data_IF_419409323174
#
_entry.id   IF_419409323174
#
_cell.length_a   1.000
_cell.length_b   1.000
_cell.length_c   1.000
_cell.angle_alpha   90.00
_cell.angle_beta   90.00
_cell.angle_gamma   90.00
#
_symmetry.space_group_name_H-M   'P 1'
#
loop_
_entity.id
_entity.type
_entity.pdbx_description
1 polymer ?
#
# COMPACT_ATOMS: atom_id res chain seq x y z
N UNK A 1 -0.09 -19.93 14.79
CA UNK A 1 1.39 -20.11 14.79
C UNK A 1 1.77 -19.47 16.35
N UNK A 2 2.81 -19.27 17.19
CA UNK A 2 4.03 -18.59 17.48
C UNK A 2 4.70 -18.13 16.73
N UNK A 3 4.13 -16.24 16.96
CA UNK A 3 5.08 -14.81 16.05
C UNK A 3 6.83 -15.31 16.76
N UNK A 4 7.55 -15.48 15.20
CA UNK A 4 8.27 -15.16 15.40
C UNK A 4 9.01 -14.25 15.77
N UNK A 5 10.24 -14.49 16.97
CA UNK A 5 11.06 -13.37 17.46
C UNK A 5 11.59 -12.73 16.41
N UNK A 6 12.29 -11.49 16.32
CA UNK A 6 13.04 -10.83 15.49
C UNK A 6 14.26 -11.14 15.11
N UNK A 7 14.85 -12.16 16.36
CA UNK A 7 16.18 -12.87 15.86
C UNK A 7 16.02 -13.77 14.99
N UNK A 8 14.59 -14.76 15.34
CA UNK A 8 13.79 -15.55 14.11
C UNK A 8 13.65 -15.07 13.03
N UNK A 9 13.12 -13.89 12.56
CA UNK A 9 12.96 -13.53 11.70
C UNK A 9 14.28 -13.08 10.80
N UNK A 10 15.47 -12.91 11.17
CA UNK A 10 16.45 -12.12 10.82
C UNK A 10 17.55 -13.66 10.32
N UNK A 11 17.43 -14.94 11.25
CA UNK A 11 17.52 -16.26 11.05
C UNK A 11 16.95 -16.78 9.56
N UNK A 12 15.95 -16.33 9.94
CA UNK A 12 14.70 -16.97 8.50
C UNK A 12 15.06 -16.33 7.34
N UNK A 13 15.27 -14.71 7.34
CA UNK A 13 16.06 -14.16 6.31
C UNK A 13 17.26 -14.83 5.75
N UNK A 14 18.33 -14.77 6.17
CA UNK A 14 19.65 -15.29 5.78
C UNK A 14 19.31 -17.04 5.26
N UNK A 15 18.79 -17.52 5.77
CA UNK A 15 18.43 -19.36 5.38
C UNK A 15 17.95 -19.25 3.93
N UNK A 16 16.50 -18.42 3.80
CA UNK A 16 15.79 -18.64 2.59
C UNK A 16 16.71 -17.85 1.79
N UNK A 17 17.04 -16.56 1.80
CA UNK A 17 17.73 -15.70 0.79
C UNK A 17 19.27 -16.37 0.19
N UNK A 18 19.73 -17.21 1.13
CA UNK A 18 20.75 -18.11 0.58
C UNK A 18 20.46 -19.49 -0.32
N UNK A 19 19.54 -19.84 0.38
CA UNK A 19 18.45 -21.06 -0.74
C UNK A 19 17.86 -20.49 -1.85
N UNK A 20 17.35 -19.65 -2.09
CA UNK A 20 17.43 -18.84 -3.32
C UNK A 20 18.40 -17.99 -4.19
N UNK A 21 19.67 -17.45 -3.55
CA UNK A 21 19.87 -16.97 -4.42
C UNK A 21 21.07 -17.89 -5.05
N UNK A 22 21.32 -19.07 -4.52
CA UNK A 22 21.86 -20.49 -5.25
C UNK A 22 21.45 -20.95 -6.38
N UNK A 23 20.28 -20.85 -6.46
CA UNK A 23 19.43 -21.43 -7.67
C UNK A 23 19.50 -20.79 -8.93
N UNK A 24 19.32 -21.39 -9.69
CA UNK A 24 19.38 -20.95 -11.16
C UNK A 24 18.30 -20.20 -11.93
N UNK A 25 17.84 -18.84 -12.99
CA UNK A 25 16.74 -18.46 -13.28
C UNK A 25 15.88 -19.65 -14.00
N UNK A 26 16.16 -21.01 -14.41
CA UNK A 26 15.19 -22.08 -14.63
C UNK A 26 14.63 -22.95 -13.43
N UNK A 27 15.56 -22.92 -12.29
CA UNK A 27 14.96 -23.54 -11.73
C UNK A 27 14.29 -22.64 -10.51
N UNK A 28 14.27 -21.27 -10.66
CA UNK A 28 13.60 -20.43 -9.57
C UNK A 28 12.12 -20.29 -10.70
N UNK A 29 12.14 -20.22 -12.12
CA UNK A 29 11.11 -20.16 -12.67
C UNK A 29 10.45 -21.49 -12.42
N UNK A 30 10.92 -22.80 -12.06
CA UNK A 30 10.21 -23.55 -12.48
C UNK A 30 9.43 -24.23 -10.77
N UNK A 31 9.84 -23.27 -9.33
CA UNK A 31 9.96 -23.46 -8.52
C UNK A 31 8.31 -22.37 -8.21
N UNK A 32 8.22 -21.21 -9.20
CA UNK A 32 7.45 -20.19 -8.99
C UNK A 32 6.24 -20.51 -9.84
N UNK A 33 6.42 -21.52 -11.01
CA UNK A 33 5.37 -21.43 -11.55
C UNK A 33 4.62 -22.87 -10.98
N UNK A 34 5.28 -23.87 -10.01
CA UNK A 34 4.68 -24.62 -9.25
C UNK A 34 3.94 -24.66 -8.17
N UNK A 35 4.30 -22.86 -7.48
CA UNK A 35 4.03 -22.18 -6.34
C UNK A 35 1.78 -22.42 -6.65
N UNK A 36 1.31 -22.21 -4.88
CA UNK A 36 0.36 -22.23 -5.04
C UNK A 36 -0.61 -21.14 -5.39
N UNK A 37 -1.27 -20.58 -6.50
CA UNK A 37 -2.15 -19.25 -6.11
C UNK A 37 -2.85 -18.63 -5.59
N UNK A 38 -2.43 -17.48 -5.23
CA UNK A 38 -3.14 -16.74 -3.64
C UNK A 38 -3.70 -15.66 -4.56
N UNK A 39 -3.48 -15.43 -5.89
CA UNK A 39 -4.39 -13.99 -6.81
C UNK A 39 -4.02 -13.49 -7.40
N UNK A 40 -4.76 -12.30 -8.49
CA UNK A 40 -4.01 -11.47 -9.39
C UNK A 40 -4.48 -10.21 -8.95
N UNK A 41 -3.71 -8.75 -8.78
CA UNK A 41 -4.10 -7.76 -8.66
C UNK A 41 -3.47 -6.78 -10.08
N UNK A 42 -3.98 -5.32 -9.89
CA UNK A 42 -3.18 -4.49 -10.94
C UNK A 42 -1.61 -4.59 -10.60
N UNK A 43 -1.11 -4.57 -9.36
CA UNK A 43 0.04 -5.03 -8.97
C UNK A 43 1.06 -6.36 -9.33
N UNK A 44 0.41 -7.08 -9.84
CA UNK A 44 1.05 -8.53 -10.60
C UNK A 44 0.04 -10.18 -9.77
N UNK A 45 0.89 -10.68 -9.51
CA UNK A 45 0.39 -12.03 -9.76
C UNK A 45 0.85 -12.64 -8.26
N UNK A 46 -0.13 -12.96 -7.70
CA UNK A 46 0.63 -13.58 -6.22
C UNK A 46 0.74 -15.11 -5.85
N UNK A 47 1.58 -15.50 -5.20
CA UNK A 47 1.81 -17.25 -4.85
C UNK A 47 2.16 -17.31 -3.36
N UNK A 48 1.95 -18.69 -2.96
CA UNK A 48 2.58 -18.87 -1.51
C UNK A 48 3.58 -20.46 -2.49
N UNK A 49 4.51 -20.42 -1.94
CA UNK A 49 6.13 -20.86 -2.06
C UNK A 49 6.45 -21.39 -0.65
N UNK A 50 7.01 -22.34 -0.65
CA UNK A 50 7.75 -23.58 0.74
C UNK A 50 8.78 -23.47 -0.09
N UNK A 51 10.16 -22.84 1.31
CA UNK A 51 11.82 -22.81 0.90
C UNK A 51 12.44 -23.37 2.32
N UNK A 52 12.83 -24.29 2.15
CA UNK A 52 13.42 -24.68 3.49
C UNK A 52 12.24 -24.47 4.91
N UNK A 53 11.07 -25.23 4.65
CA UNK A 53 10.21 -25.62 5.66
C UNK A 53 9.41 -23.76 5.95
N UNK A 54 9.84 -23.01 4.77
CA UNK A 54 9.37 -21.32 5.51
C UNK A 54 8.37 -21.56 4.46
N UNK A 55 7.26 -20.80 4.64
CA UNK A 55 5.96 -20.34 3.89
C UNK A 55 7.02 -18.67 2.76
N UNK A 56 6.65 -18.72 1.47
CA UNK A 56 7.61 -17.94 1.16
C UNK A 56 6.47 -16.99 0.04
N UNK A 57 5.91 -15.76 0.65
CA UNK A 57 5.21 -14.54 -0.45
C UNK A 57 5.87 -14.53 -2.21
N UNK A 58 5.49 -14.57 -3.03
CA UNK A 58 5.80 -14.68 -3.76
C UNK A 58 4.92 -13.74 -4.93
N UNK A 59 5.31 -12.48 -5.21
CA UNK A 59 4.66 -11.68 -6.38
C UNK A 59 5.41 -11.45 -7.67
N UNK A 60 4.89 -11.75 -8.64
CA UNK A 60 5.23 -11.51 -9.71
C UNK A 60 4.93 -9.95 -10.50
N UNK A 61 5.85 -9.03 -10.50
CA UNK A 61 5.57 -7.42 -11.40
C UNK A 61 6.14 -7.70 -12.54
N UNK A 62 4.68 -7.51 -13.82
CA UNK A 62 5.33 -7.45 -14.77
C UNK A 62 6.74 -6.24 -15.43
N UNK A 63 7.47 -6.70 -16.09
CA UNK A 63 8.26 -5.80 -16.24
C UNK A 63 8.19 -5.76 -17.90
N UNK A 64 8.07 -4.10 -18.58
CA UNK A 64 8.28 -3.84 -19.11
C UNK A 64 9.36 -4.27 -20.66
N UNK A 65 9.25 -4.07 -22.06
CA UNK A 65 10.50 -4.09 -22.72
C UNK A 65 11.52 -2.81 -22.04
N UNK A 66 10.83 -1.58 -21.81
CA UNK A 66 11.22 -0.20 -21.80
C UNK A 66 12.02 -0.26 -20.34
N UNK A 67 11.72 -0.75 -19.30
CA UNK A 67 12.05 -1.32 -17.98
C UNK A 67 13.31 -2.19 -18.01
N UNK A 68 13.53 -3.28 -19.35
CA UNK A 68 14.24 -4.11 -18.98
C UNK A 68 15.75 -3.09 -20.10
N UNK A 69 15.45 -2.19 -20.98
CA UNK A 69 16.66 -1.78 -21.41
C UNK A 69 17.59 -1.34 -20.27
N UNK A 70 18.99 -1.71 -21.10
CA UNK A 70 20.04 -1.65 -20.32
C UNK A 70 20.55 -0.15 -19.65
N UNK A 71 20.55 0.60 -20.05
CA UNK A 71 20.38 1.96 -19.41
C UNK A 71 19.06 2.10 -18.25
N UNK A 72 18.43 1.31 -18.23
CA UNK A 72 17.09 1.34 -17.36
C UNK A 72 16.29 1.02 -16.35
N UNK A 73 17.63 -0.59 -16.93
CA UNK A 73 17.63 -1.52 -15.60
C UNK A 73 17.54 -0.94 -14.18
N UNK A 74 16.82 -1.25 -12.74
CA UNK A 74 17.18 -0.95 -11.36
C UNK A 74 16.52 1.07 -11.38
N UNK A 75 16.23 1.42 -12.61
CA UNK A 75 15.90 2.74 -12.90
C UNK A 75 14.70 3.52 -11.75
N UNK A 76 14.71 4.23 -11.16
CA UNK A 76 13.57 5.06 -10.66
C UNK A 76 12.69 5.98 -11.08
N UNK A 77 13.53 6.25 -11.88
CA UNK A 77 12.82 7.83 -12.84
C UNK A 77 11.36 6.93 -13.35
N UNK A 78 10.30 8.27 -13.57
CA UNK A 78 9.48 8.09 -13.86
C UNK A 78 9.47 7.85 -16.14
N UNK A 79 10.14 6.38 -15.97
CA UNK A 79 10.19 6.31 -17.77
C UNK A 79 9.51 6.08 -18.74
N UNK A 80 8.29 6.00 -17.98
CA UNK A 80 6.94 6.53 -18.91
C UNK A 80 6.13 8.19 -19.31
N UNK A 81 6.73 8.52 -18.43
CA UNK A 81 6.43 10.54 -18.02
C UNK A 81 5.34 10.28 -17.67
N UNK A 82 4.25 9.43 -16.67
CA UNK A 82 3.22 9.55 -15.91
C UNK A 82 3.03 10.67 -15.00
N UNK A 83 1.90 11.26 -15.48
CA UNK A 83 0.94 12.48 -14.70
C UNK A 83 1.44 12.20 -13.10
N UNK A 84 1.48 12.80 -12.20
CA UNK A 84 2.00 12.52 -10.81
C UNK A 84 0.83 12.12 -10.08
N UNK A 85 -0.48 12.81 -10.55
CA UNK A 85 -1.87 12.40 -10.19
C UNK A 85 -1.84 10.59 -10.38
N UNK A 86 -1.53 10.19 -10.96
CA UNK A 86 -1.35 8.64 -11.20
C UNK A 86 -0.65 8.02 -10.21
N UNK A 87 -0.11 8.90 -9.16
CA UNK A 87 0.24 8.02 -7.81
C UNK A 87 -0.92 8.03 -7.03
N UNK A 88 -2.14 8.82 -7.08
CA UNK A 88 -3.40 8.23 -6.57
C UNK A 88 -3.84 7.01 -6.33
N UNK A 89 -3.56 5.79 -7.66
CA UNK A 89 -3.40 4.56 -7.39
C UNK A 89 -4.89 4.13 -7.49
N UNK A 90 -6.23 4.59 -7.89
CA UNK A 90 -7.00 4.05 -7.43
C UNK A 90 -7.32 3.72 -9.85
N UNK A 91 -6.85 2.14 -9.09
CA UNK A 91 -7.12 1.43 -10.77
C UNK A 91 -5.92 1.95 -11.50
N UNK A 92 -4.66 2.23 -11.38
CA UNK A 92 -4.02 3.11 -11.83
C UNK A 92 -2.30 2.13 -12.72
N UNK A 93 -2.14 2.49 -13.82
CA UNK A 93 -0.58 1.62 -14.41
C UNK A 93 0.53 1.46 -13.44
N UNK A 94 0.34 2.27 -12.43
CA UNK A 94 1.81 2.01 -11.88
C UNK A 94 2.89 2.72 -12.30
N UNK A 95 3.92 3.37 -11.68
CA UNK A 95 5.37 3.75 -11.97
C UNK A 95 6.17 3.18 -12.22
N UNK A 96 6.24 2.14 -12.36
CA UNK A 96 6.95 0.38 -12.45
C UNK A 96 8.16 -0.47 -11.64
N UNK A 97 8.27 -1.76 -12.08
CA UNK A 97 8.58 -2.90 -11.15
C UNK A 97 10.11 -2.24 -10.12
N UNK A 98 10.55 -1.36 -10.89
CA UNK A 98 12.01 -1.14 -10.46
C UNK A 98 12.15 -0.12 -9.04
N UNK A 99 11.00 0.60 -8.95
CA UNK A 99 10.63 1.64 -7.69
C UNK A 99 9.90 0.76 -6.64
N UNK A 100 9.54 -0.15 -7.11
CA UNK A 100 8.52 -1.02 -6.01
C UNK A 100 9.91 -2.70 -5.38
N UNK A 101 10.73 -2.72 -6.20
CA UNK A 101 11.92 -3.13 -5.82
C UNK A 101 13.16 -2.14 -4.92
N UNK A 102 13.27 -1.40 -5.16
CA UNK A 102 13.89 0.10 -4.54
C UNK A 102 13.47 0.04 -3.27
N UNK A 103 11.99 0.27 -3.22
CA UNK A 103 11.26 0.30 -1.88
C UNK A 103 11.26 -0.91 -0.60
N UNK A 104 11.38 -2.46 -1.39
CA UNK A 104 11.24 -3.29 -1.09
C UNK A 104 13.06 -3.87 -0.60
N UNK A 105 13.81 -2.99 -1.19
CA UNK A 105 15.65 -3.06 -0.72
C UNK A 105 15.49 -2.65 0.76
N UNK A 106 15.01 -0.96 0.57
CA UNK A 106 14.91 -0.23 1.57
C UNK A 106 14.19 -0.43 3.06
N UNK A 107 13.34 -1.20 2.97
CA UNK A 107 12.10 -1.90 3.95
C UNK A 107 13.15 -2.88 4.37
N UNK A 108 13.21 -3.80 3.71
CA UNK A 108 14.54 -5.26 4.60
C UNK A 108 15.59 -5.00 5.24
N UNK A 109 16.38 -3.57 4.42
CA UNK A 109 17.46 -2.94 5.39
C UNK A 109 17.13 -2.52 7.08
N UNK A 110 16.11 -1.64 6.69
CA UNK A 110 15.23 -1.15 8.00
C UNK A 110 15.17 -1.93 8.71
N UNK A 111 14.66 -3.43 8.75
CA UNK A 111 13.87 -4.11 9.56
C UNK A 111 15.50 -4.98 10.04
N UNK A 112 16.14 -5.30 9.00
CA UNK A 112 17.60 -6.31 9.44
C UNK A 112 18.61 -5.48 10.30
N UNK A 113 18.61 -3.76 10.26
CA UNK A 113 19.53 -2.85 10.71
C UNK A 113 18.36 -2.57 12.05
N UNK A 114 17.08 -3.57 12.44
CA UNK A 114 17.05 -3.43 14.26
C UNK A 114 15.83 -1.86 14.06
N UNK A 115 15.99 -0.67 12.90
CA UNK A 115 15.40 0.58 12.71
C UNK A 115 14.12 1.02 13.05
N UNK A 116 13.13 0.07 11.99
CA UNK A 116 11.67 -0.37 12.42
C UNK A 116 11.18 -1.61 11.81
N UNK A 117 10.30 -2.53 12.41
CA UNK A 117 10.03 -3.53 12.31
C UNK A 117 8.43 -4.01 11.41
N UNK A 118 8.21 -2.98 10.83
CA UNK A 118 6.54 -2.84 10.21
C UNK A 118 6.80 -3.54 8.86
N UNK A 119 7.51 -3.82 8.60
CA UNK A 119 7.90 -4.04 7.01
C UNK A 119 8.20 -5.71 6.94
N UNK A 120 7.28 -6.56 6.19
CA UNK A 120 7.69 -7.79 5.54
C UNK A 120 8.92 -7.57 4.97
N UNK A 121 9.83 -8.79 5.24
CA UNK A 121 11.09 -8.81 4.70
C UNK A 121 11.59 -9.51 3.46
N UNK A 122 11.85 -8.79 2.62
CA UNK A 122 12.55 -9.12 0.97
C UNK A 122 13.52 -10.19 1.00
N UNK A 123 13.37 -11.77 0.90
CA UNK A 123 14.08 -12.53 1.07
C UNK A 123 14.96 -12.29 -0.43
N UNK A 124 14.52 -12.70 -1.73
CA UNK A 124 14.95 -12.41 -2.72
C UNK A 124 14.23 -11.68 -3.89
N UNK A 125 14.93 -11.47 -5.08
CA UNK A 125 14.46 -11.11 -6.01
C UNK A 125 15.26 -11.63 -7.33
N UNK A 126 14.81 -12.00 -8.35
CA UNK A 126 14.95 -12.19 -10.12
C UNK A 126 14.43 -11.58 -10.97
N UNK A 127 14.43 -11.54 -12.14
CA UNK A 127 13.72 -11.07 -13.31
C UNK A 127 13.98 -11.97 -14.08
N UNK A 128 12.47 -13.13 -14.61
CA UNK A 128 12.33 -14.23 -14.52
C UNK A 128 11.61 -14.32 -16.10
N UNK A 129 12.02 -14.74 -17.17
CA UNK A 129 10.66 -15.07 -18.40
C UNK A 129 9.55 -15.12 -17.94
N UNK A 130 8.23 -14.30 -18.74
CA UNK A 130 7.23 -14.32 -18.27
C UNK A 130 6.12 -14.56 -19.20
N UNK A 131 4.86 -15.02 -19.22
CA UNK A 131 3.76 -15.17 -20.44
C UNK A 131 3.05 -13.27 -19.80
N UNK A 132 2.88 -12.68 -21.31
CA UNK A 132 1.98 -11.41 -21.16
C UNK A 132 0.91 -11.70 -19.79
N UNK A 133 1.05 -10.82 -18.82
CA UNK A 133 -0.11 -10.83 -17.84
C UNK A 133 -1.47 -10.95 -18.22
N UNK A 134 -2.83 -10.94 -17.82
CA UNK A 134 -3.78 -11.00 -18.42
C UNK A 134 -4.47 -9.31 -17.32
N UNK A 135 -4.48 -8.69 -17.91
CA UNK A 135 -5.07 -7.28 -17.71
C UNK A 135 -5.85 -7.22 -16.21
N UNK A 136 -5.66 -6.44 -15.56
CA UNK A 136 -6.23 -6.15 -14.06
C UNK A 136 -7.54 -5.68 -14.74
N UNK A 137 -8.92 -6.04 -14.37
CA UNK A 137 -10.36 -5.32 -14.93
C UNK A 137 -10.32 -3.70 -15.11
N UNK A 138 -9.62 -3.05 -14.59
CA UNK A 138 -9.72 -1.46 -14.56
C UNK A 138 -9.11 -1.74 -15.51
N UNK A 139 -8.01 -2.00 -16.13
CA UNK A 139 -6.85 -1.86 -17.50
C UNK A 139 -6.98 -2.47 -18.55
N UNK A 140 -7.86 -3.25 -18.67
CA UNK A 140 -8.36 -4.06 -19.47
C UNK A 140 -8.84 -3.76 -20.99
N UNK A 141 -10.13 -2.52 -20.35
CA UNK A 141 -10.47 -1.52 -21.82
C UNK A 141 -9.28 -0.15 -21.59
N UNK A 142 -8.52 -0.48 -22.89
CA UNK A 142 -7.26 0.63 -22.58
C UNK A 142 -8.09 1.99 -23.08
N UNK A 143 -8.35 2.28 -23.70
CA UNK A 143 -9.08 3.41 -24.26
C UNK A 143 -9.98 4.21 -22.62
N UNK A 144 -10.67 3.18 -22.26
CA UNK A 144 -11.07 3.81 -21.00
C UNK A 144 -10.30 3.98 -19.75
N UNK A 145 -9.26 2.84 -19.62
CA UNK A 145 -8.30 3.44 -18.72
C UNK A 145 -7.69 4.59 -18.97
N UNK A 146 -6.97 4.48 -20.67
CA UNK A 146 -6.44 6.10 -20.51
C UNK A 146 -7.56 7.02 -20.55
N UNK A 147 -8.54 7.56 -20.66
CA UNK A 147 -9.69 8.43 -20.49
C UNK A 147 -10.08 8.42 -19.35
N UNK A 148 -9.77 7.60 -18.21
CA UNK A 148 -9.62 8.19 -16.48
C UNK A 148 -8.99 8.55 -16.01
N UNK A 149 -7.55 8.26 -17.13
CA UNK A 149 -6.20 8.81 -16.12
C UNK A 149 -5.85 10.25 -16.75
N UNK A 150 -7.11 10.88 -17.37
CA UNK A 150 -6.65 12.05 -18.34
C UNK A 150 -6.53 12.17 -19.83
N UNK A 151 -6.08 11.01 -20.52
CA UNK A 151 -6.44 11.00 -22.11
C UNK A 151 -4.84 10.91 -22.13
N UNK A 152 -3.97 10.93 -21.99
CA UNK A 152 -2.43 11.64 -22.06
C UNK A 152 -1.69 10.43 -22.52
N UNK A 153 -0.70 10.55 -23.70
CA UNK A 153 -0.25 9.47 -24.57
C UNK A 153 0.95 8.28 -23.33
N UNK A 154 1.38 8.78 -22.36
CA UNK A 154 1.92 8.23 -21.81
C UNK A 154 1.44 7.00 -20.84
N UNK A 155 0.02 7.64 -20.24
CA UNK A 155 -0.75 6.23 -19.97
C UNK A 155 -0.97 5.13 -20.77
N UNK A 156 -1.38 5.51 -21.87
CA UNK A 156 -1.63 4.51 -23.07
C UNK A 156 -0.02 3.47 -23.36
N UNK A 157 1.14 3.90 -23.47
CA UNK A 157 2.42 3.61 -23.72
C UNK A 157 2.64 2.68 -22.57
N UNK A 158 2.26 3.34 -21.00
CA UNK A 158 2.32 2.24 -20.06
C UNK A 158 1.42 0.98 -20.15
N UNK A 159 0.18 1.26 -20.06
CA UNK A 159 -0.72 0.01 -20.30
C UNK A 159 -0.56 -0.72 -21.75
N UNK A 160 -0.01 -0.58 -22.79
CA UNK A 160 0.16 -1.08 -23.61
C UNK A 160 1.49 -2.25 -23.31
N UNK A 161 2.68 -1.46 -22.93
CA UNK A 161 4.04 -2.01 -22.40
C UNK A 161 3.56 -2.94 -21.35
N UNK A 162 2.56 -2.90 -20.36
CA UNK A 162 1.91 -4.17 -19.54
C UNK A 162 1.97 -5.13 -20.11
N UNK A 163 0.67 -4.85 -21.10
CA UNK A 163 0.45 -5.93 -21.86
C UNK A 163 1.23 -6.61 -22.54
N UNK A 164 2.04 -5.99 -23.20
CA UNK A 164 3.44 -7.11 -24.22
C UNK A 164 4.62 -7.20 -23.34
N UNK A 165 4.49 -7.63 -22.08
CA UNK A 165 5.60 -8.00 -21.06
C UNK A 165 5.99 -8.88 -21.34
N UNK A 166 7.18 -9.63 -21.33
CA UNK A 166 7.40 -10.86 -21.62
C UNK A 166 8.33 -11.22 -20.31
N UNK A 167 8.63 -10.70 -19.05
CA UNK A 167 9.20 -10.60 -17.99
C UNK A 167 8.59 -10.14 -16.97
N UNK A 168 9.11 -10.46 -15.76
CA UNK A 168 8.29 -9.87 -14.44
C UNK A 168 9.46 -10.06 -13.19
N UNK A 169 9.47 -8.82 -12.90
CA UNK A 169 10.30 -9.13 -11.62
C UNK A 169 9.41 -9.82 -10.34
N UNK A 170 10.51 -10.83 -10.13
CA UNK A 170 9.64 -11.72 -9.24
C UNK A 170 10.26 -11.37 -7.91
N UNK A 171 9.32 -11.41 -6.62
CA UNK A 171 9.72 -10.90 -5.33
C UNK A 171 9.83 -12.13 -4.50
N UNK A 172 10.74 -12.33 -3.96
CA UNK A 172 10.55 -13.73 -2.62
C UNK A 172 10.37 -13.11 -1.51
N UNK A 173 8.88 -12.66 -0.80
CA UNK A 173 8.77 -12.02 0.33
C UNK A 173 8.74 -12.80 1.91
N UNK A 174 8.52 -12.27 2.86
CA UNK A 174 8.29 -12.76 3.99
C UNK A 174 6.87 -13.36 3.91
N UNK A 175 6.29 -14.40 4.58
CA UNK A 175 4.53 -14.57 4.38
C UNK A 175 3.96 -13.60 5.76
N UNK A 176 3.44 -13.42 5.56
CA UNK A 176 2.40 -12.67 6.75
C UNK A 176 1.15 -13.16 6.70
N UNK A 177 0.30 -14.14 7.48
CA UNK A 177 -0.68 -14.66 7.51
C UNK A 177 -2.47 -13.65 6.75
N UNK A 178 -2.32 -12.70 7.29
CA UNK A 178 -3.95 -12.08 7.42
C UNK A 178 -3.55 -10.46 6.83
N UNK A 179 -4.48 -10.01 6.59
CA UNK A 179 -4.54 -8.70 6.28
C UNK A 179 -5.02 -8.23 7.25
N UNK A 180 -4.77 -6.79 7.92
CA UNK A 180 -5.63 -5.91 8.63
C UNK A 180 -7.10 -5.93 8.30
N UNK A 181 -7.89 -5.42 7.45
CA UNK A 181 -8.79 -5.83 7.06
C UNK A 181 -9.55 -7.23 7.58
N UNK A 182 -8.88 -8.61 7.76
CA UNK A 182 -9.54 -9.39 7.91
C UNK A 182 -9.14 -9.50 9.51
N UNK A 183 -8.25 -9.55 9.97
CA UNK A 183 -7.78 -9.65 11.46
C UNK A 183 -8.96 -8.26 12.50
N UNK A 184 -8.80 -7.52 11.80
CA UNK A 184 -9.86 -5.78 12.23
C UNK A 184 -11.55 -6.79 12.44
N UNK A 185 -11.83 -6.94 11.32
CA UNK A 185 -12.74 -7.33 11.16
C UNK A 185 -13.39 -8.65 12.02
N UNK A 186 -12.34 -9.65 12.57
CA UNK A 186 -12.37 -10.84 13.60
C UNK A 186 -12.55 -10.20 15.07
N UNK A 187 -11.92 -8.92 15.14
CA UNK A 187 -11.87 -8.51 16.17
C UNK A 187 -13.04 -7.89 16.88
N UNK A 188 -13.23 -6.96 15.89
CA UNK A 188 -14.84 -6.41 16.20
C UNK A 188 -15.95 -7.11 15.92
N UNK A 189 -15.90 -7.87 15.28
CA UNK A 189 -16.58 -8.83 15.74
C UNK A 189 -16.88 -9.67 17.58
N UNK A 190 -15.90 -10.15 17.77
CA UNK A 190 -15.78 -10.64 18.90
C UNK A 190 -16.14 -9.93 20.60
N UNK A 191 -16.61 -8.79 19.80
CA UNK A 191 -16.99 -7.81 21.31
C UNK A 191 -16.64 -6.75 21.56
N UNK A 192 -17.14 -5.62 21.96
CA UNK A 192 -16.70 -4.47 22.23
C UNK A 192 -15.35 -4.42 22.97
N UNK A 193 -14.82 -5.02 24.19
CA UNK A 193 -13.72 -5.34 24.50
C UNK A 193 -12.72 -5.44 23.72
N UNK A 194 -12.95 -6.41 22.63
CA UNK A 194 -11.99 -6.90 21.88
C UNK A 194 -11.66 -6.00 20.16
N UNK A 195 -12.66 -5.40 20.44
CA UNK A 195 -12.89 -4.25 18.91
C UNK A 195 -11.48 -2.70 19.93
N UNK A 196 -11.73 -2.33 21.36
CA UNK A 196 -11.23 -1.26 21.65
C UNK A 196 -9.96 -1.71 21.85
N UNK A 197 -9.37 -2.93 22.36
CA UNK A 197 -8.05 -2.87 22.37
C UNK A 197 -7.26 -3.54 20.57
N UNK A 198 -8.07 -3.81 19.84
CA UNK A 198 -7.73 -3.88 18.36
C UNK A 198 -7.37 -2.15 18.07
N UNK A 199 -8.58 -1.38 18.40
CA UNK A 199 -8.51 0.03 17.83
C UNK A 199 -7.28 0.87 18.31
N UNK A 200 -6.68 0.35 19.49
CA UNK A 200 -6.01 0.87 19.91
C UNK A 200 -4.20 0.16 19.90
N UNK A 201 -4.53 -0.33 18.94
CA UNK A 201 -3.14 -1.35 18.34
C UNK A 201 -3.03 -0.54 17.22
N UNK A 202 -3.96 -0.74 16.47
CA UNK A 202 -4.19 0.02 15.05
C UNK A 202 -4.00 0.86 14.76
N UNK A 203 -4.48 2.14 15.73
CA UNK A 203 -4.18 4.00 15.89
C UNK A 203 -2.88 3.85 15.91
N UNK A 204 -2.06 3.54 17.29
CA UNK A 204 -0.60 3.45 17.29
C UNK A 204 0.41 2.98 16.07
N UNK A 205 -0.60 1.97 15.36
CA UNK A 205 0.65 0.85 15.14
C UNK A 205 0.91 1.87 13.60
N UNK A 206 -0.34 2.35 12.67
CA UNK A 206 -0.65 3.50 11.87
C UNK A 206 0.38 4.53 12.16
N UNK A 207 -0.28 5.07 13.20
CA UNK A 207 1.26 6.15 13.82
C UNK A 207 2.07 6.31 13.46
N UNK A 208 2.76 5.27 14.16
CA UNK A 208 4.05 4.61 13.90
C UNK A 208 5.22 4.25 12.81
N UNK A 209 3.88 3.78 11.98
CA UNK A 209 4.25 2.90 10.45
C UNK A 209 4.64 4.57 9.58
N UNK A 210 3.72 5.34 10.03
CA UNK A 210 3.37 6.25 8.77
C UNK A 210 4.30 7.44 9.14
N UNK A 211 4.73 7.22 10.40
CA UNK A 211 6.10 8.54 10.68
C UNK A 211 7.20 7.97 10.24
N UNK A 212 7.21 6.50 10.60
CA UNK A 212 8.68 6.64 10.09
C UNK A 212 8.91 6.42 8.78
N UNK A 213 7.93 6.10 7.55
CA UNK A 213 8.06 6.23 6.36
C UNK A 213 8.24 7.47 6.28
N UNK A 214 7.62 8.53 6.71
CA UNK A 214 7.35 9.90 6.31
C UNK A 214 9.20 10.35 6.50
N UNK A 215 9.62 10.55 7.86
CA UNK A 215 11.04 10.48 8.44
C UNK A 215 12.07 10.59 7.52
N UNK A 216 11.57 9.30 6.95
CA UNK A 216 12.54 8.80 5.63
C UNK A 216 12.75 8.83 4.38
N UNK A 217 11.66 10.14 4.34
CA UNK A 217 11.25 10.44 3.14
C UNK A 217 10.38 8.98 1.88
N UNK A 218 9.83 8.42 2.46
CA UNK A 218 9.00 7.61 1.80
C UNK A 218 7.68 7.41 2.33
N UNK A 219 6.75 7.33 1.04
CA UNK A 219 5.10 7.77 0.98
C UNK A 219 4.56 6.79 0.10
N UNK A 220 3.87 5.73 1.15
CA UNK A 220 3.21 4.96 0.40
C UNK A 220 2.13 4.82 -1.05
N UNK A 221 1.30 5.62 -0.83
CA UNK A 221 0.26 6.34 -1.41
C UNK A 221 -0.76 5.10 -1.51
N UNK A 222 -0.24 3.69 -0.81
CA UNK A 222 -1.63 2.45 -1.22
C UNK A 222 -1.59 1.95 0.63
N UNK A 223 -1.25 2.64 1.53
CA UNK A 223 -1.44 2.04 2.86
C UNK A 223 -2.85 1.92 3.09
N UNK A 224 -3.62 1.26 2.48
CA UNK A 224 -5.09 0.54 2.66
C UNK A 224 -5.24 -0.79 3.75
N UNK A 225 -6.32 -1.12 4.28
CA UNK A 225 -5.98 -2.26 5.10
C UNK A 225 -5.96 -3.28 4.67
N UNK A 226 -5.87 -3.63 3.34
CA UNK A 226 -5.37 -4.85 2.21
C UNK A 226 -4.42 -4.88 2.13
N UNK A 227 -3.27 -3.91 2.21
CA UNK A 227 -2.18 -3.50 2.15
C UNK A 227 -1.11 -3.66 3.35
N UNK A 228 -1.95 -3.49 3.75
CA UNK A 228 -1.38 -3.81 5.65
C UNK A 228 -1.85 -5.03 6.07
N UNK A 229 -0.96 -5.39 6.76
CA UNK A 229 -0.60 -6.98 7.33
C UNK A 229 -0.61 -6.96 8.41
N UNK A 230 -0.65 -8.26 9.40
CA UNK A 230 -0.84 -7.98 10.64
C UNK A 230 -0.94 -9.64 11.01
N UNK A 231 0.50 -9.79 12.14
CA UNK A 231 0.66 -10.80 13.15
C UNK A 231 -0.66 -10.84 14.61
N UNK A 232 -1.18 -9.77 14.37
CA UNK A 232 -1.96 -9.43 15.62
C UNK A 232 -1.51 -8.59 16.85
N UNK A 233 0.18 -8.16 16.77
CA UNK A 233 0.64 -7.95 17.69
C UNK A 233 1.39 -6.44 16.85
N UNK A 234 1.43 -5.97 16.03
CA UNK A 234 2.44 -5.04 14.52
C UNK A 234 1.28 -5.26 13.55
N UNK A 235 1.49 -4.01 12.97
CA UNK A 235 1.16 -3.71 11.78
C UNK A 235 2.62 -4.17 10.46
N UNK A 236 2.29 -4.63 9.83
CA UNK A 236 2.99 -4.42 8.49
C UNK A 236 2.93 -3.69 6.99
N UNK A 237 3.48 -3.20 6.60
CA UNK A 237 2.96 -2.08 5.54
C UNK A 237 3.77 -3.02 4.20
N UNK A 238 2.98 -3.37 3.29
CA UNK A 238 3.37 -4.17 2.01
C UNK A 238 2.64 -3.34 0.84
N UNK A 239 2.94 -3.84 0.10
CA UNK A 239 2.57 -3.43 -1.92
C UNK A 239 3.42 -1.85 -1.94
N UNK A 240 4.20 -2.23 -2.25
CA UNK A 240 5.02 -0.53 -2.72
C UNK A 240 4.75 -0.39 -3.95
N UNK A 241 3.64 -0.70 -4.75
CA UNK A 241 3.72 -0.87 -6.39
C UNK A 241 3.48 0.87 -6.65
N UNK A 242 3.07 1.65 -5.46
CA UNK A 242 2.85 3.03 -5.66
C UNK A 242 3.27 3.98 -4.74
N UNK A 243 4.50 3.49 -3.79
CA UNK A 243 5.13 3.75 -3.29
C UNK A 243 6.48 5.05 -4.00
N UNK A 244 6.29 6.35 -3.16
CA UNK A 244 7.42 7.84 -3.56
C UNK A 244 8.34 7.90 -2.86
N UNK A 245 9.71 7.93 -3.08
CA UNK A 245 10.78 8.09 -2.43
C UNK A 245 11.71 8.87 -2.85
N UNK A 246 12.33 9.93 -1.86
CA UNK A 246 12.94 11.22 -1.84
C UNK A 246 14.76 10.26 -2.26
N UNK A 247 14.08 9.44 -2.43
CA UNK A 247 15.68 8.76 -3.08
C UNK A 247 15.83 8.30 -4.55
N UNK A 248 14.27 8.30 -5.04
CA UNK A 248 14.04 8.09 -6.39
C UNK A 248 14.77 9.59 -7.60
N UNK A 249 15.12 8.64 -8.59
CA UNK A 249 15.44 9.85 -9.56
C UNK A 249 14.10 10.49 -10.06
N UNK A 250 13.75 11.23 -9.49
CA UNK A 250 12.51 12.57 -9.41
C UNK A 250 12.65 13.20 -10.26
N UNK A 251 11.24 13.39 -10.87
CA UNK A 251 11.42 14.52 -12.21
C UNK A 251 11.58 16.09 -11.05
N UNK A 252 11.22 17.49 -11.37
CA UNK A 252 11.22 18.47 -10.59
C UNK A 252 9.29 18.69 -9.98
N UNK A 253 8.63 17.94 -10.72
CA UNK A 253 7.52 17.76 -10.61
C UNK A 253 6.96 16.96 -9.70
N UNK A 254 7.68 15.56 -9.50
CA UNK A 254 7.60 14.75 -8.79
C UNK A 254 8.14 15.56 -7.48
N UNK A 255 9.34 15.69 -7.71
CA UNK A 255 9.77 16.26 -6.02
C UNK A 255 8.98 17.44 -5.36
N UNK A 256 8.39 18.38 -5.78
CA UNK A 256 7.06 19.12 -5.79
C UNK A 256 6.21 18.29 -4.80
N UNK A 257 5.44 17.27 -5.87
CA UNK A 257 4.13 16.33 -5.61
C UNK A 257 4.59 15.86 -4.19
N UNK A 258 5.84 15.08 -4.05
CA UNK A 258 6.22 14.31 -2.93
C UNK A 258 6.62 15.60 -1.59
N UNK A 259 6.84 16.57 -1.65
CA UNK A 259 6.51 17.55 -0.89
C UNK A 259 5.51 17.90 -0.49
N UNK A 260 4.37 18.30 -1.36
CA UNK A 260 2.87 18.61 -1.14
C UNK A 260 2.61 17.24 -0.34
N UNK A 261 2.90 16.11 -0.23
CA UNK A 261 2.30 14.68 0.00
C UNK A 261 2.91 14.12 0.85
N UNK A 262 3.78 14.88 2.05
CA UNK A 262 4.53 14.30 2.96
C UNK A 262 3.49 13.37 3.91
N UNK A 263 2.51 14.09 4.44
CA UNK A 263 1.53 13.29 5.52
C UNK A 263 0.53 12.86 4.87
N UNK A 264 0.20 12.45 3.49
CA UNK A 264 -0.89 11.95 2.76
C UNK A 264 -0.56 10.52 3.54
N UNK A 265 -0.18 9.38 3.61
CA UNK A 265 -0.25 8.21 4.45
C UNK A 265 -0.91 8.58 5.83
N UNK A 266 -0.07 9.03 6.55
CA UNK A 266 -1.12 9.33 7.94
C UNK A 266 -2.56 9.80 7.76
N UNK A 267 -2.79 10.79 6.66
CA UNK A 267 -4.26 10.66 6.38
C UNK A 267 -4.91 10.12 5.91
N UNK A 268 -4.72 9.45 4.43
CA UNK A 268 -4.80 8.00 4.36
C UNK A 268 -5.13 6.69 4.81
N UNK A 269 -4.55 6.34 5.98
CA UNK A 269 -4.88 5.19 6.49
C UNK A 269 -5.71 5.69 8.02
N UNK A 270 -5.86 7.45 8.66
CA UNK A 270 -6.81 7.60 9.41
C UNK A 270 -8.17 7.29 8.57
N UNK A 271 -8.37 8.32 7.46
CA UNK A 271 -9.49 8.11 6.23
C UNK A 271 -9.78 6.83 6.36
N UNK A 272 -8.99 6.01 6.03
CA UNK A 272 -9.25 3.87 5.84
C UNK A 272 -9.88 3.60 7.38
N UNK A 273 -9.32 4.09 8.51
CA UNK A 273 -10.22 3.63 9.48
C UNK A 273 -10.88 4.16 10.37
N UNK A 274 -11.49 5.29 9.84
CA UNK A 274 -12.51 6.01 9.81
C UNK A 274 -13.88 5.21 9.34
N UNK A 275 -13.71 5.07 7.99
CA UNK A 275 -14.44 4.76 7.10
C UNK A 275 -14.69 3.39 7.32
N UNK A 276 -13.47 2.45 7.51
CA UNK A 276 -13.96 1.01 7.80
C UNK A 276 -14.31 0.45 8.99
N UNK A 277 -14.72 2.28 10.31
CA UNK A 277 -15.29 1.06 11.19
C UNK A 277 -16.83 1.64 11.20
N UNK A 278 -16.87 2.88 10.30
CA UNK A 278 -18.32 3.00 9.87
C UNK A 278 -18.83 2.22 9.67
N UNK A 279 -18.48 1.38 8.35
CA UNK A 279 -19.19 0.27 7.45
C UNK A 279 -19.03 -0.80 8.62
N UNK A 280 -17.91 -1.27 9.25
CA UNK A 280 -18.04 -2.81 10.32
C UNK A 280 -18.74 -2.53 11.30
N UNK A 281 -18.90 -1.33 12.00
CA UNK A 281 -20.01 -0.86 13.11
C UNK A 281 -21.59 -1.04 12.94
N UNK A 282 -22.00 -0.11 11.68
CA UNK A 282 -23.16 0.27 11.63
C UNK A 282 -23.48 -0.17 10.15
N UNK A 283 -23.20 -0.89 9.06
CA UNK A 283 -23.60 -1.41 7.66
C UNK A 283 -23.64 -0.65 7.13
N UNK A 284 -23.16 0.85 6.96
CA UNK A 284 -23.45 1.33 6.00
C UNK A 284 -23.05 1.68 4.65
N UNK A 285 -23.84 1.98 3.51
CA UNK A 285 -23.31 1.89 2.22
C UNK A 285 -22.17 3.20 1.75
N UNK A 286 -22.43 3.55 0.75
CA UNK A 286 -21.10 4.47 0.60
C UNK A 286 -21.78 6.09 1.06
N UNK A 287 -23.09 6.08 0.87
CA UNK A 287 -23.56 7.82 0.98
C UNK A 287 -23.87 8.06 2.46
N UNK A 288 -24.39 6.26 2.74
CA UNK A 288 -24.81 6.60 4.58
C UNK A 288 -23.26 6.72 5.26
N UNK A 289 -22.39 6.22 4.55
CA UNK A 289 -21.27 6.36 5.13
C UNK A 289 -20.61 7.87 5.59
N UNK A 290 -21.00 8.35 4.11
CA UNK A 290 -20.27 10.12 3.49
C UNK A 290 -21.08 10.73 5.12
N UNK A 291 -22.81 11.09 4.71
CA UNK A 291 -23.32 10.99 5.58
C UNK A 291 -23.14 11.43 7.21
N UNK A 292 -22.66 10.01 7.48
CA UNK A 292 -22.49 9.83 9.08
C UNK A 292 -20.73 10.48 9.07
N UNK A 293 -19.91 10.41 8.37
CA UNK A 293 -18.84 10.75 8.55
C UNK A 293 -18.64 12.57 8.63
N UNK A 294 -19.17 13.06 8.14
CA UNK A 294 -19.68 14.57 7.82
C UNK A 294 -20.37 14.80 9.05
N UNK A 295 -21.51 14.40 9.22
CA UNK A 295 -22.21 14.77 11.24
C UNK A 295 -21.09 14.70 11.95
N UNK A 296 -20.72 13.42 11.78
CA UNK A 296 -19.07 13.57 13.34
C UNK A 296 -18.52 15.05 13.15
N UNK A 297 -18.30 15.10 11.67
CA UNK A 297 -16.86 15.69 11.50
C UNK A 297 -17.50 17.46 11.87
N UNK A 298 -18.95 17.77 12.09
CA UNK A 298 -19.41 18.78 12.15
C UNK A 298 -19.74 18.67 13.73
N UNK A 299 -19.61 17.51 14.68
CA UNK A 299 -19.47 17.94 16.27
C UNK A 299 -20.43 16.75 16.92
N UNK A 300 -21.41 16.19 15.97
CA UNK A 300 -21.79 15.17 16.15
C UNK A 300 -21.49 14.11 16.72
N UNK A 301 -21.81 13.04 17.70
CA UNK A 301 -21.63 12.30 18.37
C UNK A 301 -21.88 10.92 17.13
N UNK A 302 -20.88 9.94 17.64
CA UNK A 302 -20.80 8.91 16.71
C UNK A 302 -22.22 8.09 17.20
N UNK A 303 -22.73 7.23 16.50
CA UNK A 303 -23.89 6.06 16.75
C UNK A 303 -23.12 5.18 17.72
N UNK A 304 -24.13 4.70 19.09
CA UNK A 304 -23.55 3.67 20.26
C UNK A 304 -22.80 2.86 19.48
N UNK A 305 -21.85 2.06 20.47
CA UNK A 305 -20.85 1.32 19.76
C UNK A 305 -19.79 1.48 20.62
N UNK A 306 -18.27 0.41 20.28
CA UNK A 306 -17.35 0.27 21.20
C UNK A 306 -16.61 1.44 21.80
N UNK A 307 -16.64 1.35 23.65
CA UNK A 307 -15.96 3.00 23.17
C UNK A 307 -15.01 3.57 22.72
N UNK A 308 -13.74 2.61 22.55
CA UNK A 308 -12.64 3.15 21.89
C UNK A 308 -12.65 3.39 20.60
N UNK A 309 -14.01 2.71 19.69
CA UNK A 309 -13.99 3.07 18.62
C UNK A 309 -14.73 4.31 17.88
N UNK A 310 -15.62 4.73 18.84
CA UNK A 310 -16.04 6.14 18.99
C UNK A 310 -15.59 6.83 19.26
N UNK A 311 -14.48 7.33 20.08
CA UNK A 311 -13.42 8.09 20.29
C UNK A 311 -12.46 8.47 19.36
N UNK A 312 -12.43 6.96 18.47
CA UNK A 312 -11.58 7.29 17.03
C UNK A 312 -12.29 8.05 16.03
N UNK A 313 -13.61 7.17 15.78
CA UNK A 313 -14.61 8.52 15.07
C UNK A 313 -14.41 9.63 15.22
N UNK A 314 -15.27 10.02 16.24
CA UNK A 314 -15.13 11.52 16.95
C UNK A 314 -13.78 12.35 16.78
N UNK A 315 -12.75 11.75 16.94
CA UNK A 315 -11.52 12.23 16.65
C UNK A 315 -10.98 12.76 15.36
N UNK A 316 -11.38 11.67 14.53
CA UNK A 316 -10.69 11.58 13.30
C UNK A 316 -11.80 11.78 11.80
N UNK A 317 -12.95 12.03 12.49
CA UNK A 317 -13.93 12.08 11.57
C UNK A 317 -13.62 13.75 10.99
N UNK A 318 -13.26 14.46 11.21
CA UNK A 318 -12.82 16.27 10.68
C UNK A 318 -12.32 15.80 9.33
N UNK A 319 -10.79 15.27 9.82
CA UNK A 319 -9.78 14.72 8.48
C UNK A 319 -10.67 13.69 7.51
N UNK A 320 -10.84 13.08 8.07
CA UNK A 320 -11.83 11.55 7.05
C UNK A 320 -12.14 12.46 6.26
N UNK A 321 -13.65 13.22 6.55
CA UNK A 321 -14.55 13.80 5.81
C UNK A 321 -13.64 14.67 4.94
N UNK A 322 -12.25 15.55 4.96
CA UNK A 322 -11.68 16.34 4.04
C UNK A 322 -11.19 15.20 3.21
N UNK A 323 -10.41 14.54 3.12
CA UNK A 323 -9.70 13.26 2.74
C UNK A 323 -10.64 12.56 1.57
N UNK A 324 -12.08 12.48 2.29
CA UNK A 324 -13.34 11.73 1.30
C UNK A 324 -13.58 12.28 0.35
N UNK A 325 -13.71 13.88 0.14
CA UNK A 325 -14.53 14.67 -0.43
C UNK A 325 -13.15 14.72 -1.41
N UNK A 326 -12.05 15.29 -1.18
CA UNK A 326 -11.04 14.99 -2.21
C UNK A 326 -11.12 13.54 -2.76
N UNK A 327 -10.68 12.35 -2.72
CA UNK A 327 -11.06 11.30 -3.22
C UNK A 327 -12.20 11.18 -4.21
N UNK A 328 -13.14 11.78 -3.64
CA UNK A 328 -14.83 11.81 -4.40
C UNK A 328 -14.39 12.49 -5.47
N UNK A 329 -14.42 14.07 -5.64
CA UNK A 329 -13.76 15.02 -6.59
C UNK A 329 -12.80 14.31 -7.27
N UNK A 330 -11.52 13.59 -6.83
CA UNK A 330 -11.23 13.16 -7.81
C UNK A 330 -11.48 11.99 -8.55
N UNK A 331 -12.23 11.11 -8.39
CA UNK A 331 -12.89 10.16 -9.01
C UNK A 331 -14.02 10.70 -9.52
N UNK A 332 -15.11 11.58 -9.54
CA UNK A 332 -15.80 11.57 -9.65
C UNK A 332 -15.63 12.89 -11.12
N UNK A 333 -15.11 14.13 -10.56
CA UNK A 333 -14.63 15.24 -11.34
C UNK A 333 -13.85 15.22 -12.32
N UNK A 334 -12.33 15.34 -11.60
CA UNK A 334 -11.81 15.70 -11.88
C UNK A 334 -10.19 14.70 -11.59
N UNK A 335 -9.14 14.10 -12.35
CA UNK A 335 -7.79 13.67 -11.81
C UNK A 335 -7.15 14.74 -11.42
N UNK A 336 -6.86 15.88 -12.14
CA UNK A 336 -6.32 17.23 -11.20
C UNK A 336 -6.72 17.73 -10.34
N UNK A 337 -7.80 17.52 -9.63
CA UNK A 337 -8.39 18.08 -8.21
C UNK A 337 -6.94 18.20 -7.24
N UNK A 338 -6.76 19.44 -6.77
CA UNK A 338 -5.85 20.10 -6.03
C UNK A 338 -6.26 18.95 -4.13
N UNK A 339 -4.97 18.75 -3.91
CA UNK A 339 -4.72 17.93 -2.73
C UNK A 339 -5.06 18.65 -1.98
N UNK A 340 -5.58 18.63 -0.99
CA UNK A 340 -6.46 19.63 0.34
C UNK A 340 -5.03 19.97 1.69
N UNK A 341 -3.82 20.32 1.01
CA UNK A 341 -2.62 20.03 2.30
C UNK A 341 -2.49 20.59 3.36
N UNK A 342 -3.23 21.83 3.32
CA UNK A 342 -3.35 22.78 4.35
C UNK A 342 -4.54 22.45 5.53
N UNK A 343 -5.57 22.22 4.97
CA UNK A 343 -6.77 21.68 5.39
C UNK A 343 -6.24 19.83 6.31
N UNK A 344 -5.69 19.20 5.42
CA UNK A 344 -5.19 18.12 6.40
C UNK A 344 -4.08 18.84 7.75
N UNK A 345 -3.51 19.49 7.04
CA UNK A 345 -2.21 19.35 8.02
C UNK A 345 -3.14 20.39 9.48
N UNK A 346 -3.99 21.21 9.06
CA UNK A 346 -4.95 21.46 10.21
C UNK A 346 -5.46 20.56 10.98
N UNK A 347 -6.14 19.64 10.28
CA UNK A 347 -6.63 18.60 10.94
C UNK A 347 -6.14 17.48 11.61
N UNK A 348 -4.68 17.65 11.51
CA UNK A 348 -3.65 16.57 12.05
C UNK A 348 -3.33 17.20 13.48
N UNK A 349 -3.58 18.57 13.44
CA UNK A 349 -3.08 19.23 14.88
C UNK A 349 -4.27 18.67 16.06
N UNK A 350 -3.55 18.73 17.20
CA UNK A 350 -4.36 18.51 18.16
C UNK A 350 -5.27 19.94 18.64
N UNK A 351 -6.37 19.45 18.39
CA UNK A 351 -7.33 20.63 19.24
C UNK A 351 -6.25 21.78 20.03
N UNK A 352 -6.27 22.96 20.29
CA UNK A 352 -6.13 23.60 21.55
C UNK A 352 -6.62 23.63 22.15
N UNK A 353 -6.10 23.83 23.28
CA UNK A 353 -7.03 24.43 24.43
C UNK A 353 -8.18 25.14 23.76
N UNK A 354 -9.48 24.71 23.89
CA UNK A 354 -10.27 26.17 24.00
C UNK A 354 -9.78 27.28 24.82
N UNK A 355 -9.76 28.58 24.42
CA UNK A 355 -9.68 29.25 25.06
C UNK A 355 -11.04 29.74 25.42
N UNK A 356 -11.49 29.89 26.33
CA UNK A 356 -12.39 30.16 27.09
C UNK A 356 -12.50 31.93 27.15
#
# INVERSE_FOLDING_TARGET
MPVASDDARSAAHGTVATSLARRSDRRLGELVDAAVPLGTGIGGRCALLEVDGKPVFVKRVPLTELERRPEHVRSTANLFGLPTFCQYGIGGPGFGAWRELAVQIMTTNWVLGGRFRGFPLMYHWRVLPDTAPTPAPELADVERAVAYWGGGPEVRRRIEGLRQSSASLVLFLEYIPRTLHEWFTERVRAGAESADRACALVERELAAGTSFMNAHGLVHFDAHFQNILTDGRRLYFADFGLALSARFALSESETGFLGLHRAYDRCYTLNWLVNWLVTALYGSDRTERHALVHAMAEGQDPPPGPPGATALLSRHAPLAAILTDFHTRLQDDSRETPYPAQALHRALQPAGPHRD
#
